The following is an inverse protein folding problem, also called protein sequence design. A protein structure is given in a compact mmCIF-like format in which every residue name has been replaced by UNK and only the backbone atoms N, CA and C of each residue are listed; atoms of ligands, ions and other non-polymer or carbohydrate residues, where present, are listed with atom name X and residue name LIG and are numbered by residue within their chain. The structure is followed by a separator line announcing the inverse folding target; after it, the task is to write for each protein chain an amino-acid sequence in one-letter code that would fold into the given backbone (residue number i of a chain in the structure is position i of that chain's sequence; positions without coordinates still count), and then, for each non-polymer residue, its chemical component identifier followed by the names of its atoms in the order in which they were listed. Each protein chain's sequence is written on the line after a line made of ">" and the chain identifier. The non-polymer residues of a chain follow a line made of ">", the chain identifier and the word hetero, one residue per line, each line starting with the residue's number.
data_IF_548680912153
#
_entry.id   IF_548680912153
#
_cell.length_a   1.000
_cell.length_b   1.000
_cell.length_c   1.000
_cell.angle_alpha   90.00
_cell.angle_beta   90.00
_cell.angle_gamma   90.00
#
_symmetry.space_group_name_H-M   'P 1'
#
loop_
_entity.id
_entity.type
_entity.pdbx_description
1 polymer ?
#
# COMPACT_ATOMS: atom_id res chain seq x y z
N UNK A 1 -12.96 -7.92 17.97
CA UNK A 1 -11.94 -8.18 17.81
C UNK A 1 -11.18 -6.68 17.71
N UNK A 2 -9.97 -6.19 17.61
CA UNK A 2 -9.71 -4.82 18.05
C UNK A 2 -9.08 -4.42 16.30
N UNK A 3 -9.40 -3.14 16.25
CA UNK A 3 -9.51 -2.57 14.48
C UNK A 3 -8.45 -2.71 14.26
N UNK A 4 -7.66 -2.15 12.86
CA UNK A 4 -6.84 -3.02 12.15
C UNK A 4 -6.28 -1.75 11.69
N UNK A 5 -4.92 -0.92 11.51
CA UNK A 5 -3.92 -0.16 11.01
C UNK A 5 -3.18 -0.43 9.75
N UNK A 6 -3.27 0.18 8.81
CA UNK A 6 -2.19 -0.46 7.50
C UNK A 6 -2.02 1.09 6.86
N UNK A 7 -0.58 1.13 6.94
CA UNK A 7 -0.23 2.48 6.52
C UNK A 7 0.45 2.47 5.26
N UNK A 8 0.38 3.17 4.08
CA UNK A 8 0.82 2.91 2.71
C UNK A 8 1.60 3.72 2.31
N UNK A 9 2.88 3.73 1.68
CA UNK A 9 3.46 4.40 0.99
C UNK A 9 3.74 4.57 -0.01
N UNK A 10 3.53 5.41 -1.15
CA UNK A 10 3.47 5.23 -2.61
C UNK A 10 4.48 6.39 -3.21
N UNK A 11 5.09 5.43 -4.35
CA UNK A 11 5.67 6.88 -5.75
C UNK A 11 7.27 6.91 -4.72
N UNK A 12 7.67 5.78 -3.87
CA UNK A 12 9.14 5.83 -3.76
C UNK A 12 9.84 5.42 -5.41
N UNK A 13 11.12 6.45 -5.12
CA UNK A 13 12.28 6.34 -6.29
C UNK A 13 13.40 7.49 -5.36
N UNK A 14 14.71 7.38 -5.68
CA UNK A 14 16.01 7.94 -5.57
C UNK A 14 15.58 9.38 -5.39
N UNK A 15 14.55 10.28 -5.81
CA UNK A 15 14.35 11.81 -5.32
C UNK A 15 13.57 11.74 -4.49
N UNK A 16 12.70 10.59 -3.39
CA UNK A 16 11.87 10.56 -2.48
C UNK A 16 12.41 9.74 -1.26
N UNK A 17 13.35 9.24 -1.29
CA UNK A 17 13.93 7.97 -0.57
C UNK A 17 13.91 8.80 0.50
N UNK A 18 14.76 10.00 0.95
CA UNK A 18 14.94 10.58 1.98
C UNK A 18 13.62 11.08 2.79
N UNK A 19 12.77 11.51 2.27
CA UNK A 19 11.53 11.75 2.75
C UNK A 19 10.97 10.79 3.39
N UNK A 20 10.67 9.62 2.44
CA UNK A 20 9.90 8.36 3.00
C UNK A 20 11.13 7.85 4.04
N UNK A 21 12.09 7.72 4.16
CA UNK A 21 12.80 7.45 5.33
C UNK A 21 12.66 7.70 6.52
N UNK A 22 12.65 8.95 6.51
CA UNK A 22 12.40 10.00 7.35
C UNK A 22 10.85 9.60 7.91
N UNK A 23 9.93 9.74 6.91
CA UNK A 23 9.05 9.09 7.82
C UNK A 23 8.72 7.59 8.17
N UNK A 24 9.62 7.00 7.69
CA UNK A 24 9.00 5.83 8.02
C UNK A 24 9.43 5.38 9.28
N UNK A 25 11.19 6.25 9.90
CA UNK A 25 11.69 6.50 10.71
C UNK A 25 10.45 6.92 12.18
N UNK A 26 9.61 7.91 11.85
CA UNK A 26 8.68 8.31 12.55
C UNK A 26 7.52 7.12 12.97
N UNK A 27 7.20 6.19 12.09
CA UNK A 27 6.45 5.01 12.35
C UNK A 27 6.89 3.99 13.03
N UNK A 28 8.22 3.93 12.90
CA UNK A 28 9.02 2.67 13.58
C UNK A 28 8.93 3.44 15.23
N UNK A 29 8.98 4.34 15.41
CA UNK A 29 9.14 5.30 17.01
C UNK A 29 7.31 4.38 17.28
N UNK A 30 6.40 4.19 16.76
CA UNK A 30 5.59 4.01 16.78
C UNK A 30 4.85 2.55 16.84
N UNK A 31 5.80 1.67 16.54
CA UNK A 31 5.84 0.45 16.38
C UNK A 31 5.03 0.09 15.09
N UNK A 32 4.83 1.12 13.98
CA UNK A 32 4.08 0.85 13.06
C UNK A 32 4.99 0.61 11.98
N UNK A 33 4.39 -0.84 11.11
CA UNK A 33 5.27 -1.50 10.06
C UNK A 33 4.48 -0.51 8.39
N UNK A 34 5.12 -0.64 7.34
CA UNK A 34 4.51 0.12 6.67
C UNK A 34 4.25 -0.68 5.32
N UNK A 35 3.09 -0.79 4.51
CA UNK A 35 3.20 -1.22 3.16
C UNK A 35 3.26 -0.42 2.22
N UNK A 36 4.66 -1.12 1.35
CA UNK A 36 5.35 -0.09 0.19
C UNK A 36 5.40 -0.03 -0.94
N UNK A 37 4.75 0.35 -1.34
CA UNK A 37 3.93 0.30 -2.91
C UNK A 37 4.80 0.43 -3.83
N UNK A 38 5.65 -0.33 -4.42
CA UNK A 38 6.31 -0.37 -5.01
C UNK A 38 6.39 -0.13 -6.78
N UNK A 39 6.71 0.74 -7.40
CA UNK A 39 6.29 0.94 -8.72
C UNK A 39 7.90 0.44 -9.73
N UNK A 40 7.74 -0.78 -10.35
CA UNK A 40 9.20 -0.85 -11.12
C UNK A 40 9.50 -0.03 -11.98
N UNK A 41 8.33 0.92 -12.48
CA UNK A 41 8.70 1.87 -13.70
C UNK A 41 7.76 2.67 -13.27
N UNK A 42 8.26 4.17 -13.69
CA UNK A 42 7.31 4.98 -13.32
C UNK A 42 7.37 5.90 -15.24
N UNK A 43 6.16 7.06 -15.42
CA UNK A 43 5.90 7.47 -15.91
C UNK A 43 7.25 8.42 -17.11
N UNK A 44 8.09 9.11 -15.96
CA UNK A 44 9.11 9.72 -15.85
C UNK A 44 10.37 9.21 -16.60
N UNK A 45 9.92 7.72 -16.73
CA UNK A 45 11.87 7.21 -17.23
C UNK A 45 11.98 6.85 -16.14
N UNK A 46 11.72 6.81 -15.14
CA UNK A 46 12.31 6.08 -13.41
C UNK A 46 12.22 4.80 -13.73
N UNK A 47 13.43 3.46 -13.63
CA UNK A 47 13.57 2.21 -13.76
C UNK A 47 14.28 1.75 -11.98
N UNK A 48 13.82 1.03 -11.25
CA UNK A 48 14.05 0.81 -10.07
C UNK A 48 14.71 0.11 -10.12
N UNK A 49 15.21 -0.45 -11.29
CA UNK A 49 16.33 -1.94 -11.62
C UNK A 49 17.73 -1.05 -11.85
N UNK A 50 17.69 0.39 -11.86
CA UNK A 50 18.53 1.39 -11.92
C UNK A 50 19.26 2.08 -10.78
N UNK A 51 18.19 2.14 -9.85
CA UNK A 51 18.25 2.60 -8.35
C UNK A 51 19.01 1.48 -7.33
N UNK A 52 19.76 1.17 -7.17
CA UNK A 52 20.45 0.14 -6.28
C UNK A 52 19.92 0.61 -4.92
N UNK A 53 20.29 2.20 -4.61
CA UNK A 53 20.55 2.71 -3.33
C UNK A 53 18.34 2.25 -2.58
N UNK A 54 17.68 2.61 -3.23
CA UNK A 54 16.01 2.65 -3.31
C UNK A 54 15.87 0.82 -2.94
N UNK A 55 16.53 -0.09 -3.95
CA UNK A 55 16.12 -1.16 -3.89
C UNK A 55 16.84 -1.99 -2.63
N UNK A 56 18.32 -1.52 -2.32
CA UNK A 56 18.95 -1.72 -0.83
C UNK A 56 17.93 -1.59 0.24
N UNK A 57 17.39 -0.06 0.37
CA UNK A 57 16.65 0.01 1.07
C UNK A 57 15.05 -0.36 1.31
N UNK A 58 14.61 -1.30 0.04
CA UNK A 58 13.48 -2.06 0.38
C UNK A 58 13.92 -2.59 0.49
N UNK A 59 14.83 -3.43 0.41
CA UNK A 59 15.48 -5.42 1.08
C UNK A 59 15.39 -5.32 2.65
N UNK A 60 16.21 -3.98 3.07
CA UNK A 60 16.11 -3.93 4.33
C UNK A 60 15.32 -3.44 4.88
N UNK A 61 13.87 -2.59 4.48
CA UNK A 61 12.53 -2.20 4.80
C UNK A 61 12.05 -4.01 4.92
N UNK A 62 12.02 -4.59 4.23
CA UNK A 62 10.94 -5.86 3.92
C UNK A 62 11.39 -6.55 5.49
N UNK A 63 13.05 -7.36 5.29
CA UNK A 63 13.39 -7.80 6.42
C UNK A 63 13.10 -7.37 8.07
N UNK A 64 13.31 -6.26 8.00
CA UNK A 64 12.22 -5.60 9.23
C UNK A 64 10.78 -5.26 9.50
N UNK A 65 10.09 -6.36 8.64
CA UNK A 65 8.85 -6.64 8.31
C UNK A 65 7.69 -5.14 7.45
N UNK A 66 8.24 -4.96 7.24
CA UNK A 66 7.56 -4.01 6.13
C UNK A 66 7.08 -4.99 4.90
N UNK A 67 5.46 -4.50 4.25
CA UNK A 67 5.50 -5.64 3.57
C UNK A 67 6.09 -4.77 1.86
N UNK A 68 6.22 -5.53 0.67
CA UNK A 68 6.37 -5.09 -0.20
C UNK A 68 4.95 -5.23 -1.23
N UNK A 69 4.51 -3.92 -1.69
CA UNK A 69 3.22 -4.72 -2.58
C UNK A 69 3.16 -3.95 -4.12
N UNK A 70 3.37 -4.70 -4.67
CA UNK A 70 3.28 -4.71 -6.18
C UNK A 70 2.66 -3.59 -6.79
N UNK A 71 3.01 -1.99 -6.97
CA UNK A 71 2.34 -0.94 -7.66
C UNK A 71 2.44 -0.81 -8.84
N UNK A 72 2.03 0.14 -9.86
CA UNK A 72 2.16 0.72 -11.03
C UNK A 72 1.98 -0.97 -12.40
N UNK A 73 1.09 -0.70 -12.49
CA UNK A 73 1.20 -1.27 -14.20
C UNK A 73 0.17 -0.31 -14.30
N UNK A 74 0.80 0.19 -15.90
CA UNK A 74 0.28 1.50 -16.32
C UNK A 74 -0.75 0.89 -17.92
N UNK A 75 -1.53 0.71 -17.61
CA UNK A 75 -2.77 0.62 -18.30
C UNK A 75 -4.34 1.24 -18.34
N UNK A 76 -5.00 1.57 -19.17
CA UNK A 76 -6.06 1.60 -19.10
C UNK A 76 -6.72 1.10 -18.05
N UNK A 77 -8.00 1.91 -17.65
CA UNK A 77 -8.83 1.15 -16.53
C UNK A 77 -9.88 0.05 -17.43
N UNK A 78 -9.79 -0.17 -18.78
CA UNK A 78 -10.71 -0.77 -19.45
C UNK A 78 -9.73 -1.91 -20.40
N UNK A 79 -7.80 -2.17 -19.87
CA UNK A 79 -7.14 -3.07 -20.76
C UNK A 79 -7.70 -4.12 -21.07
N UNK A 80 -7.62 -4.41 -21.96
CA UNK A 80 -7.85 -6.60 -22.09
C UNK A 80 -6.53 -6.85 -21.07
N UNK A 81 -7.32 -8.41 -20.80
CA UNK A 81 -6.65 -9.24 -19.80
C UNK A 81 -5.18 -9.64 -20.46
N UNK A 82 -5.07 -9.78 -21.93
CA UNK A 82 -3.98 -10.18 -22.63
C UNK A 82 -2.75 -8.91 -21.94
N UNK A 83 -3.52 -7.75 -21.85
CA UNK A 83 -2.49 -6.44 -22.27
C UNK A 83 -2.04 -6.30 -20.51
N UNK A 84 -3.22 -6.52 -20.07
CA UNK A 84 -3.33 -6.64 -18.26
C UNK A 84 -1.90 -7.60 -17.98
N UNK A 85 -1.71 -9.03 -18.47
CA UNK A 85 -1.10 -9.84 -17.96
C UNK A 85 0.23 -9.48 -18.68
N UNK A 86 0.24 -9.34 -19.75
CA UNK A 86 1.88 -8.47 -20.19
C UNK A 86 2.73 -7.80 -19.01
N UNK A 87 1.95 -6.77 -18.87
CA UNK A 87 2.74 -5.77 -18.18
C UNK A 87 2.71 -6.18 -16.63
N UNK A 88 2.01 -6.78 -16.08
CA UNK A 88 1.66 -7.54 -14.88
C UNK A 88 3.30 -8.73 -14.90
N UNK A 89 3.14 -9.38 -15.67
CA UNK A 89 4.29 -10.54 -15.46
C UNK A 89 5.82 -9.44 -16.14
N UNK A 90 5.79 -8.55 -16.72
CA UNK A 90 6.86 -7.51 -16.78
C UNK A 90 7.63 -6.88 -15.34
N UNK A 91 6.32 -6.32 -14.48
CA UNK A 91 6.32 -5.93 -13.34
C UNK A 91 6.90 -6.92 -12.52
N UNK A 92 6.08 -8.03 -12.50
CA UNK A 92 6.43 -9.50 -11.29
C UNK A 92 8.03 -9.39 -11.81
N UNK A 93 8.52 -9.57 -13.28
CA UNK A 93 9.90 -10.31 -12.88
C UNK A 93 10.85 -9.46 -12.86
N UNK A 94 10.67 -8.18 -13.24
CA UNK A 94 11.73 -7.06 -12.26
C UNK A 94 11.60 -7.14 -11.06
N UNK A 95 10.63 -7.15 -10.04
CA UNK A 95 10.73 -7.39 -9.10
C UNK A 95 11.56 -8.32 -8.54
N UNK A 96 11.33 -9.56 -9.26
CA UNK A 96 11.91 -11.09 -8.89
C UNK A 96 13.27 -10.99 -9.38
N UNK A 97 13.51 -10.15 -10.11
CA UNK A 97 15.16 -9.99 -10.67
C UNK A 97 16.12 -9.37 -9.37
N UNK A 98 15.26 -8.06 -8.93
CA UNK A 98 15.58 -7.37 -7.70
C UNK A 98 15.17 -8.54 -6.34
N UNK A 99 15.12 -9.23 -6.38
CA UNK A 99 15.03 -10.02 -5.24
C UNK A 99 13.39 -9.99 -3.87
N UNK A 100 13.04 -8.58 -4.85
CA UNK A 100 12.03 -8.08 -3.81
C UNK A 100 10.27 -8.73 -4.64
N UNK A 101 10.45 -9.95 -4.86
CA UNK A 101 9.27 -10.37 -5.28
C UNK A 101 8.16 -10.60 -4.40
N UNK A 102 6.51 -10.13 -4.50
CA UNK A 102 5.57 -10.26 -3.77
C UNK A 102 4.39 -11.01 -4.71
N UNK A 103 3.37 -11.32 -3.92
CA UNK A 103 2.18 -12.24 -4.38
C UNK A 103 0.77 -10.77 -3.86
N UNK A 104 1.19 -9.67 -3.58
CA UNK A 104 0.57 -8.63 -3.26
C UNK A 104 0.36 -7.76 -4.24
N UNK A 105 -0.84 -7.15 -4.47
CA UNK A 105 -0.80 -6.11 -5.41
C UNK A 105 -2.34 -4.70 -4.95
N UNK A 106 -1.75 -3.56 -5.46
CA UNK A 106 -2.46 -2.58 -5.65
C UNK A 106 -2.20 -1.67 -6.65
N UNK A 107 -3.35 -1.48 -6.92
CA UNK A 107 -3.18 -0.88 -8.77
C UNK A 107 -2.93 0.74 -8.51
N UNK A 108 -2.44 1.54 -9.46
CA UNK A 108 -2.66 2.61 -9.24
C UNK A 108 -3.94 3.25 -9.38
N UNK A 109 -3.16 4.73 -8.65
CA UNK A 109 -5.02 5.40 -8.09
C UNK A 109 -5.76 4.10 -7.39
N UNK A 110 -5.17 3.17 -6.58
CA UNK A 110 -6.36 2.56 -6.21
C UNK A 110 -7.42 1.52 -7.58
N UNK A 111 -7.25 1.54 -8.26
CA UNK A 111 -8.05 1.50 -9.70
C UNK A 111 -7.30 -0.13 -9.84
N UNK A 112 -8.34 -1.11 -10.48
CA UNK A 112 -8.47 -2.58 -10.84
C UNK A 112 -9.39 -3.03 -11.51
N UNK A 113 -8.93 -3.58 -13.07
CA UNK A 113 -9.90 -3.28 -13.93
C UNK A 113 -10.30 -5.40 -13.71
N UNK A 114 -11.27 -5.83 -14.34
CA UNK A 114 -11.75 -7.20 -14.37
C UNK A 114 -10.63 -7.71 -15.29
N UNK A 115 -9.71 -7.31 -16.09
CA UNK A 115 -9.04 -8.24 -16.72
C UNK A 115 -7.85 -8.09 -15.86
N UNK A 116 -6.88 -7.09 -15.23
CA UNK A 116 -6.09 -6.94 -13.73
C UNK A 116 -6.59 -8.25 -12.89
N UNK A 117 -7.75 -8.03 -12.68
CA UNK A 117 -8.24 -9.22 -11.36
C UNK A 117 -7.94 -10.75 -12.24
N UNK A 118 -8.47 -10.76 -13.31
CA UNK A 118 -7.83 -12.03 -13.44
C UNK A 118 -6.44 -12.37 -13.98
N UNK A 119 -5.73 -11.62 -14.92
CA UNK A 119 -4.44 -11.48 -14.92
C UNK A 119 -3.56 -11.97 -13.55
N UNK A 120 -3.97 -11.34 -12.24
CA UNK A 120 -3.43 -11.26 -10.80
C UNK A 120 -3.54 -12.90 -10.62
N UNK A 121 -4.93 -13.66 -10.66
CA UNK A 121 -5.19 -14.39 -10.29
C UNK A 121 -4.50 -15.92 -11.13
N UNK A 122 -4.22 -15.70 -12.08
CA UNK A 122 -3.14 -16.75 -13.50
C UNK A 122 -1.83 -16.56 -13.00
N UNK A 123 -1.49 -15.59 -12.35
CA UNK A 123 0.17 -15.13 -12.35
C UNK A 123 0.04 -15.36 -10.63
N UNK A 124 -0.97 -16.16 -10.18
CA UNK A 124 -0.65 -16.60 -8.81
C UNK A 124 -0.47 -15.23 -7.03
N UNK A 125 -1.02 -14.27 -7.68
CA UNK A 125 -1.14 -13.23 -6.59
C UNK A 125 -2.05 -13.63 -6.11
N UNK A 126 -1.95 -13.56 -4.55
CA UNK A 126 -2.77 -13.61 -3.45
C UNK A 126 -3.98 -12.43 -2.97
N UNK A 127 -3.33 -11.54 -2.93
CA UNK A 127 -4.60 -10.42 -2.37
C UNK A 127 -3.92 -9.11 -3.33
N UNK A 128 -5.37 -8.60 -3.34
CA UNK A 128 -5.34 -7.26 -4.10
C UNK A 128 -6.14 -6.08 -2.81
N UNK A 129 -5.42 -5.26 -2.95
CA UNK A 129 -5.89 -3.80 -2.35
C UNK A 129 -6.53 -2.56 -3.38
N UNK A 130 -7.61 -2.24 -2.88
CA UNK A 130 -8.23 -1.62 -3.89
C UNK A 130 -8.59 -0.50 -2.97
N UNK A 131 -9.46 0.56 -3.48
CA UNK A 131 -9.57 1.55 -2.69
C UNK A 131 -10.88 1.89 -1.78
N UNK A 132 -11.73 0.75 -1.88
CA UNK A 132 -12.81 0.27 -1.03
C UNK A 132 -12.58 -0.70 -0.40
N UNK A 133 -11.64 -1.87 -0.81
CA UNK A 133 -12.10 -3.24 -0.30
C UNK A 133 -10.54 -3.80 -0.48
N UNK A 134 -10.11 -4.79 0.14
CA UNK A 134 -8.70 -5.37 0.36
C UNK A 134 -9.56 -7.35 -0.25
N UNK A 135 -9.14 -7.91 -1.27
CA UNK A 135 -9.73 -8.89 -2.03
C UNK A 135 -8.44 -10.12 -1.79
N UNK A 136 -9.18 -10.86 -1.14
CA UNK A 136 -8.55 -12.52 -0.99
C UNK A 136 -8.30 -13.30 -2.29
N UNK A 137 -7.73 -13.02 -3.33
CA UNK A 137 -7.81 -13.67 -4.50
C UNK A 137 -7.52 -15.00 -4.72
N UNK A 138 -7.73 -15.67 -3.55
CA UNK A 138 -7.05 -17.60 -3.60
C UNK A 138 -8.34 -17.73 -2.84
N UNK A 139 -9.36 -16.98 -2.23
CA UNK A 139 -10.50 -17.06 -1.09
C UNK A 139 -11.79 -16.62 -1.91
N UNK A 140 -11.60 -15.95 -3.35
CA UNK A 140 -12.73 -15.29 -3.58
C UNK A 140 -13.43 -14.33 -2.56
N UNK A 141 -13.04 -14.09 -1.35
CA UNK A 141 -13.45 -13.23 -0.35
C UNK A 141 -12.69 -11.80 -0.55
N UNK A 142 -13.81 -10.84 -0.02
CA UNK A 142 -12.98 -9.21 0.25
C UNK A 142 -13.82 -8.34 1.74
N UNK A 143 -12.77 -7.97 2.22
CA UNK A 143 -13.11 -6.97 3.45
C UNK A 143 -13.19 -5.89 2.82
N UNK A 144 -14.54 -5.39 3.32
CA UNK A 144 -14.74 -3.60 2.67
C UNK A 144 -13.72 -3.24 3.65
N UNK A 145 -13.24 -2.06 3.48
CA UNK A 145 -12.20 -1.06 3.99
C UNK A 145 -11.39 -0.18 3.18
N UNK A 146 -11.97 1.21 3.40
CA UNK A 146 -11.79 2.39 2.54
C UNK A 146 -10.31 2.92 2.74
N UNK A 147 -9.54 3.12 1.80
CA UNK A 147 -8.58 3.92 1.30
C UNK A 147 -8.90 5.23 1.92
N UNK A 148 -7.95 6.00 3.02
CA UNK A 148 -8.11 7.22 2.60
C UNK A 148 -6.45 7.81 2.81
N UNK A 149 -6.29 8.43 1.42
CA UNK A 149 -5.39 8.97 0.88
C UNK A 149 -4.60 10.55 1.09
N UNK A 150 -3.68 10.47 0.46
CA UNK A 150 -3.14 11.98 0.17
C UNK A 150 -2.05 11.74 -1.31
N UNK A 151 -2.30 12.21 -2.26
CA UNK A 151 -1.62 12.17 -3.47
C UNK A 151 -2.18 10.92 -3.88
N UNK A 152 -1.76 10.35 -5.20
CA UNK A 152 -2.45 8.99 -6.11
C UNK A 152 -3.57 8.74 -6.49
N UNK A 153 -4.37 9.93 -6.75
CA UNK A 153 -5.74 9.91 -6.88
C UNK A 153 -6.47 10.63 -5.65
N UNK A 154 -5.80 11.33 -4.86
CA UNK A 154 -6.53 11.86 -3.73
C UNK A 154 -6.04 13.31 -3.28
N UNK A 155 -6.62 13.74 -2.78
CA UNK A 155 -6.07 15.74 -2.89
C UNK A 155 -5.47 15.58 -1.72
N UNK A 156 -4.55 17.14 -1.56
CA UNK A 156 -3.31 17.18 -0.55
C UNK A 156 -3.52 18.64 -0.07
N UNK A 157 -4.92 19.28 0.16
CA UNK A 157 -5.08 20.32 0.01
C UNK A 157 -5.05 20.76 2.45
N UNK A 158 -4.79 21.43 3.36
CA UNK A 158 -4.94 21.35 4.44
C UNK A 158 -6.51 21.02 5.20
N UNK A 159 -7.86 21.37 4.18
CA UNK A 159 -9.10 20.73 4.36
C UNK A 159 -9.12 19.48 4.27
N UNK A 160 -8.34 19.02 3.49
CA UNK A 160 -8.42 17.49 2.98
C UNK A 160 -7.75 16.57 3.53
N UNK A 161 -6.61 17.16 4.66
CA UNK A 161 -5.61 16.37 5.74
C UNK A 161 -6.75 16.51 6.79
N UNK A 162 -7.55 17.38 7.28
CA UNK A 162 -8.13 17.24 8.48
C UNK A 162 -9.59 16.61 8.10
N UNK A 163 -10.23 16.32 7.16
CA UNK A 163 -11.16 14.91 6.82
C UNK A 163 -10.27 13.78 6.40
N UNK A 164 -9.27 12.95 6.18
CA UNK A 164 -8.81 12.29 6.31
C UNK A 164 -8.32 12.01 7.72
N UNK A 165 -7.93 12.60 8.52
CA UNK A 165 -7.79 12.22 9.78
C UNK A 165 -9.42 12.28 10.74
N UNK A 166 -10.11 13.17 10.41
CA UNK A 166 -11.63 12.63 10.92
C UNK A 166 -12.04 11.12 10.92
N UNK A 167 -11.56 11.15 9.44
CA UNK A 167 -12.26 9.83 8.92
C UNK A 167 -11.53 8.43 9.44
N UNK A 168 -9.79 8.89 9.62
CA UNK A 168 -9.51 7.52 10.16
C UNK A 168 -9.76 7.11 11.88
N UNK A 169 -9.75 8.44 12.39
CA UNK A 169 -10.48 8.36 13.93
C UNK A 169 -12.19 7.91 13.98
N UNK A 170 -12.94 8.02 12.85
CA UNK A 170 -14.37 7.36 13.11
C UNK A 170 -14.24 5.71 12.53
N UNK A 171 -13.30 5.58 11.67
CA UNK A 171 -13.35 4.15 11.57
C UNK A 171 -12.27 3.04 12.56
N UNK A 172 -11.36 4.21 13.48
CA UNK A 172 -10.84 3.34 14.61
C UNK A 172 -11.40 3.25 15.66
N UNK A 173 -12.89 4.27 15.63
CA UNK A 173 -13.97 3.98 17.34
C UNK A 173 -14.89 2.65 17.18
N UNK A 174 -14.87 2.57 15.65
CA UNK A 174 -15.99 1.43 15.10
C UNK A 174 -15.36 -0.07 15.08
N UNK A 175 -13.87 0.54 15.67
CA UNK A 175 -13.11 -1.19 15.50
C UNK A 175 -12.67 -1.80 13.99
N UNK A 176 -13.21 -0.85 13.15
CA UNK A 176 -12.93 -1.16 11.54
C UNK A 176 -11.19 -0.98 11.24
N UNK A 177 -10.66 -1.29 10.25
CA UNK A 177 -9.59 -1.43 9.03
C UNK A 177 -9.61 -0.16 8.79
N UNK A 178 -8.65 0.57 9.25
CA UNK A 178 -8.09 1.66 9.25
C UNK A 178 -6.98 1.95 7.99
N UNK A 179 -7.58 2.03 6.77
CA UNK A 179 -6.22 2.06 5.57
C UNK A 179 -5.78 3.56 5.07
N UNK A 180 -4.37 3.64 5.69
CA UNK A 180 -3.74 5.36 5.36
C UNK A 180 -3.03 4.86 4.23
N UNK A 181 -2.80 5.92 3.44
CA UNK A 181 -2.06 6.06 2.38
C UNK A 181 -1.65 7.36 1.99
N UNK A 182 0.12 7.27 1.38
CA UNK A 182 0.37 8.67 1.19
C UNK A 182 1.48 8.66 -0.12
N UNK A 183 1.29 9.25 -0.75
CA UNK A 183 1.85 9.59 -1.89
C UNK A 183 3.83 9.87 -1.61
N UNK A 184 4.55 9.50 -2.02
CA UNK A 184 6.36 9.93 -1.19
C UNK A 184 5.94 11.54 -1.33
N UNK A 185 5.61 12.11 -2.49
CA UNK A 185 6.25 13.36 -2.67
C UNK A 185 5.46 14.47 -1.91
N UNK A 186 4.36 14.00 -1.15
CA UNK A 186 3.92 15.14 -0.27
C UNK A 186 4.44 14.76 1.30
N UNK A 187 5.42 13.68 1.66
CA UNK A 187 5.81 13.79 2.88
C UNK A 187 6.57 15.10 3.40
N UNK A 188 7.65 15.64 2.33
CA UNK A 188 8.54 16.90 2.00
C UNK A 188 7.00 17.81 2.60
N UNK A 189 5.98 18.05 2.36
CA UNK A 189 5.05 19.02 3.20
C UNK A 189 4.66 18.96 4.69
N UNK A 190 4.80 19.70 5.65
CA UNK A 190 4.35 19.36 6.68
C UNK A 190 3.07 19.29 7.13
N UNK A 191 2.18 19.97 6.49
CA UNK A 191 0.34 19.26 6.73
C UNK A 191 0.66 18.04 6.26
N UNK A 192 0.66 17.39 4.73
CA UNK A 192 0.19 16.29 4.60
C UNK A 192 1.04 15.23 5.51
N UNK A 193 2.00 15.27 6.11
CA UNK A 193 3.13 14.48 6.80
C UNK A 193 3.01 14.33 8.34
N UNK A 194 1.89 15.49 8.80
CA UNK A 194 1.65 15.68 10.53
C UNK A 194 0.04 15.35 9.90
N UNK A 195 -0.57 15.25 8.86
CA UNK A 195 -2.09 14.05 9.09
C UNK A 195 -2.01 12.95 8.93
N UNK A 196 -1.17 12.34 8.52
CA UNK A 196 -0.50 10.99 8.54
C UNK A 196 -0.14 10.77 9.74
N UNK A 197 0.43 11.23 9.96
CA UNK A 197 1.01 10.67 12.04
C UNK A 197 -0.33 10.83 13.28
N UNK A 198 -0.91 12.02 12.74
CA UNK A 198 -2.44 12.07 13.54
C UNK A 198 -3.50 11.39 12.86
N UNK A 199 -3.64 10.75 12.10
CA UNK A 199 -4.17 9.34 11.68
C UNK A 199 -3.71 8.38 12.37
N UNK A 200 -2.53 8.04 12.45
CA UNK A 200 -1.92 6.81 12.89
C UNK A 200 -2.17 7.26 14.80
N UNK A 201 -1.51 8.11 14.52
CA UNK A 201 -1.63 8.28 16.57
C UNK A 201 -3.20 7.99 16.70
N UNK A 202 -4.23 8.28 16.41
CA UNK A 202 -5.77 8.54 16.97
C UNK A 202 -6.05 7.05 16.82
N UNK A 203 -5.74 6.15 15.48
CA UNK A 203 -6.21 5.13 15.28
C UNK A 203 -5.21 3.80 16.27
N UNK A 204 -3.94 4.23 16.84
CA UNK A 204 -3.74 3.41 17.83
C UNK A 204 -4.40 3.94 19.58
N UNK A 205 -4.59 5.02 19.72
CA UNK A 205 -5.24 5.87 20.81
C UNK A 205 -6.63 4.59 20.82
N UNK A 206 -7.29 4.17 19.53
CA UNK A 206 -8.24 3.62 19.68
C UNK A 206 -8.41 1.73 19.76
N UNK A 207 -7.50 1.66 19.57
CA UNK A 207 -6.79 0.06 20.17
C UNK A 207 -6.50 -0.24 18.67
N UNK A 208 -6.55 0.51 17.23
CA UNK A 208 -6.00 -0.51 16.54
C UNK A 208 -4.39 -1.11 16.30
N UNK A 209 -4.87 -2.28 15.86
CA UNK A 209 -3.34 -3.18 15.92
C UNK A 209 -2.77 -3.03 14.33
N UNK A 210 -1.48 -2.30 14.47
CA UNK A 210 -0.88 -2.50 13.44
C UNK A 210 -0.52 -3.35 12.57
N UNK A 211 -0.65 -3.53 11.14
CA UNK A 211 -0.28 -4.63 10.26
C UNK A 211 -0.06 -4.04 8.95
N UNK A 212 0.36 -4.85 7.93
CA UNK A 212 0.65 -4.66 6.39
C UNK A 212 -0.61 -5.08 5.84
N UNK A 213 -0.21 -4.95 4.74
CA UNK A 213 -1.15 -5.78 3.56
C UNK A 213 0.17 -7.34 3.87
N UNK A 214 -0.82 -8.59 4.20
CA UNK A 214 -0.43 -9.79 4.40
C UNK A 214 -1.15 -10.58 3.74
N UNK A 215 -0.69 -11.82 3.21
CA UNK A 215 -2.33 -12.98 2.76
C UNK A 215 -1.14 -14.26 3.69
N UNK A 216 -2.51 -14.64 4.32
CA UNK A 216 -1.56 -15.93 5.28
C UNK A 216 -2.57 -17.17 5.16
N UNK A 217 -1.85 -18.42 4.68
CA UNK A 217 -2.24 -19.73 4.21
C UNK A 217 -3.26 -20.06 5.29
N UNK A 218 -3.92 -19.78 6.85
CA UNK A 218 -5.07 -19.75 7.45
C UNK A 218 -5.93 -19.14 7.63
N UNK A 219 -6.96 -18.74 7.67
CA UNK A 219 -7.77 -18.24 8.42
C UNK A 219 -7.26 -18.31 9.79
N UNK A 220 -7.16 -17.29 10.80
CA UNK A 220 -6.97 -17.68 11.61
C UNK A 220 -8.60 -17.72 12.22
N UNK A 221 -8.68 -19.31 12.20
CA UNK A 221 -9.87 -19.61 12.64
C UNK A 221 -10.62 -18.69 13.91
N UNK A 222 -11.34 -17.80 13.66
CA UNK A 222 -12.06 -17.32 14.81
C UNK A 222 -12.40 -18.35 15.71
N UNK A 223 -11.59 -18.48 16.74
CA UNK A 223 -11.84 -19.56 18.10
C UNK A 223 -12.91 -18.65 19.16
N UNK A 224 -14.18 -18.46 18.82
CA UNK A 224 -14.73 -18.02 19.94
C UNK A 224 -15.45 -19.42 20.33
N UNK A 225 -14.74 -20.08 21.27
CA UNK A 225 -15.24 -21.02 22.39
C UNK A 225 -15.54 -20.54 23.11
#
# INVERSE_FOLDING_TARGET
>A
MPGQLIVSISGIDNRTLDEVSAFRGLLAGRGVPASLLVAPRRKNGYRLDHDPRTVDWLTHRRGDGDAIVLHGFEGAATSPAHEANLRLMAADRVLDHLGLRTRLFAGPKWNSSDGTATALRRNGFRLSAGLHEVVDLVRGQAVRARVLGIGEGFLAEPWWCRTLVLAAERTARRRGVVRVAVAARHLRRPGPRQAMLDAVDLALMHGCTPTVYRWRDRPELTAAA
#
